data_IF_971125436736
#
_entry.id   IF_971125436736
#
_cell.length_a   1.000
_cell.length_b   1.000
_cell.length_c   1.000
_cell.angle_alpha   90.00
_cell.angle_beta   90.00
_cell.angle_gamma   90.00
#
_symmetry.space_group_name_H-M   'P 1'
#
loop_
_entity.id
_entity.type
_entity.pdbx_description
1 polymer ?
#
# COMPACT_ATOMS: atom_id res chain seq x y z
N UNK A 1 18.87 18.17 39.45
CA UNK A 1 19.39 17.16 38.57
C UNK A 1 18.28 16.86 37.65
N UNK A 2 18.40 16.81 36.20
CA UNK A 2 17.76 16.44 35.36
C UNK A 2 17.91 14.42 34.97
N UNK A 3 17.30 14.05 34.85
CA UNK A 3 16.97 12.65 34.08
C UNK A 3 16.07 12.67 32.78
N UNK A 4 16.23 13.15 31.74
CA UNK A 4 14.71 13.08 30.74
C UNK A 4 15.03 12.04 29.71
N UNK A 5 14.73 11.17 29.37
CA UNK A 5 13.76 10.67 28.28
C UNK A 5 14.41 9.25 28.49
N UNK A 6 13.80 8.03 27.74
CA UNK A 6 13.05 8.11 26.02
C UNK A 6 12.25 7.22 26.06
N UNK A 7 11.38 7.63 25.48
CA UNK A 7 10.21 6.24 24.64
C UNK A 7 10.92 5.60 24.25
N UNK A 8 10.20 4.02 24.31
CA UNK A 8 11.00 2.77 23.40
C UNK A 8 9.84 3.11 22.41
N UNK A 9 10.32 3.98 20.59
CA UNK A 9 9.61 3.99 19.67
C UNK A 9 10.39 2.56 19.10
N UNK A 10 9.46 1.46 19.08
CA UNK A 10 9.77 0.34 18.46
C UNK A 10 9.32 0.80 17.10
N UNK A 11 10.70 0.82 16.44
CA UNK A 11 11.02 0.60 14.75
C UNK A 11 10.77 -0.26 14.60
N UNK A 12 9.09 -0.16 13.96
CA UNK A 12 8.97 -1.67 12.93
C UNK A 12 10.07 -1.97 12.00
N UNK A 13 10.75 -2.36 11.80
CA UNK A 13 11.82 -2.68 10.60
C UNK A 13 11.62 -3.97 9.87
N UNK A 14 10.71 -3.04 9.12
CA UNK A 14 10.21 -3.92 7.78
C UNK A 14 10.85 -4.66 7.40
N UNK A 15 11.11 -6.54 7.53
CA UNK A 15 12.08 -6.77 7.10
C UNK A 15 11.79 -7.22 5.51
N UNK A 16 12.60 -6.50 4.25
CA UNK A 16 12.34 -6.97 3.29
C UNK A 16 13.44 -7.63 2.61
N UNK A 17 13.04 -9.22 2.60
CA UNK A 17 13.61 -10.46 1.93
C UNK A 17 13.00 -10.25 0.22
N UNK A 18 14.22 -9.63 0.23
CA UNK A 18 13.88 -9.48 -1.57
C UNK A 18 15.17 -8.91 -1.99
N UNK A 19 16.43 -8.85 -2.84
CA UNK A 19 17.33 -8.13 -3.30
C UNK A 19 16.83 -8.39 -5.02
N UNK A 20 18.02 -7.67 -5.57
CA UNK A 20 17.41 -7.03 -7.09
C UNK A 20 17.67 -8.48 -8.35
N UNK A 21 17.38 -9.58 -7.49
CA UNK A 21 17.27 -11.05 -7.81
C UNK A 21 16.01 -11.61 -8.46
N UNK A 22 15.45 -11.02 -6.98
CA UNK A 22 14.21 -11.77 -6.25
C UNK A 22 13.03 -10.67 -5.64
N UNK A 23 12.32 -9.92 -6.54
CA UNK A 23 11.80 -8.50 -6.35
C UNK A 23 10.48 -9.17 -5.35
N UNK A 24 10.12 -8.32 -4.57
CA UNK A 24 9.33 -8.71 -3.67
C UNK A 24 7.99 -8.75 -3.89
N UNK A 25 6.90 -9.61 -4.41
CA UNK A 25 5.92 -9.31 -5.39
C UNK A 25 4.82 -8.80 -4.62
N UNK A 26 4.02 -7.62 -4.46
CA UNK A 26 2.83 -7.08 -4.12
C UNK A 26 1.94 -7.00 -5.37
N UNK A 27 0.24 -6.64 -4.69
CA UNK A 27 -0.66 -6.36 -5.69
C UNK A 27 -1.10 -5.27 -5.04
N UNK A 28 -1.52 -4.20 -5.84
CA UNK A 28 -2.69 -3.39 -5.32
C UNK A 28 -3.90 -3.87 -6.01
N UNK A 29 -5.11 -3.90 -5.36
CA UNK A 29 -6.31 -4.06 -5.53
C UNK A 29 -6.99 -2.17 -5.95
N UNK A 30 -8.01 -2.63 -6.86
CA UNK A 30 -8.89 -1.16 -7.45
C UNK A 30 -8.77 -0.50 -6.23
N UNK A 31 -8.45 0.51 -6.19
CA UNK A 31 -8.71 1.55 -5.06
C UNK A 31 -10.50 1.97 -4.89
N UNK A 32 -10.87 2.48 -3.98
CA UNK A 32 -12.46 2.96 -4.00
C UNK A 32 -12.39 4.23 -3.88
N UNK A 33 -13.14 4.82 -3.85
CA UNK A 33 -13.62 6.84 -3.72
C UNK A 33 -14.80 6.46 -3.22
N UNK A 34 -14.94 7.79 -2.37
CA UNK A 34 -15.64 8.47 -1.22
C UNK A 34 -15.59 9.61 -1.97
N UNK A 35 -16.58 10.44 -3.04
CA UNK A 35 -17.10 11.82 -3.25
C UNK A 35 -17.81 11.92 -3.91
N UNK A 36 -17.97 13.07 -4.42
CA UNK A 36 -19.17 13.67 -5.78
C UNK A 36 -18.11 14.41 -6.72
N UNK A 37 -16.58 14.51 -6.59
CA UNK A 37 -16.21 14.63 -7.92
C UNK A 37 -15.61 13.34 -9.02
N UNK A 38 -14.70 13.53 -9.58
CA UNK A 38 -13.96 12.63 -10.77
C UNK A 38 -13.35 11.93 -9.70
N UNK A 39 -13.33 10.69 -9.87
CA UNK A 39 -12.58 9.35 -9.02
C UNK A 39 -10.94 9.71 -9.35
N UNK A 40 -9.93 10.02 -9.05
CA UNK A 40 -8.43 10.14 -9.24
C UNK A 40 -7.86 8.33 -8.73
N UNK A 41 -9.11 7.39 -8.28
CA UNK A 41 -8.72 6.18 -8.04
C UNK A 41 -7.25 5.24 -9.11
N UNK A 42 -7.59 5.15 -10.07
CA UNK A 42 -6.53 4.77 -10.84
C UNK A 42 -5.45 5.55 -10.90
N UNK A 43 -5.46 6.66 -10.97
CA UNK A 43 -4.79 7.40 -11.49
C UNK A 43 -3.39 7.41 -10.05
N UNK A 44 -3.59 7.34 -9.08
CA UNK A 44 -3.28 7.19 -7.93
C UNK A 44 -2.55 6.06 -7.53
N UNK A 45 -3.50 5.00 -7.80
CA UNK A 45 -3.27 3.46 -7.63
C UNK A 45 -2.02 2.98 -8.99
N UNK A 46 -1.99 3.66 -9.89
CA UNK A 46 -0.98 3.53 -10.97
C UNK A 46 0.30 4.16 -10.81
N UNK A 47 0.18 5.63 -9.85
CA UNK A 47 1.57 6.17 -9.24
C UNK A 47 1.91 5.16 -7.82
N UNK A 48 1.56 4.96 -7.16
CA UNK A 48 1.82 4.19 -6.26
C UNK A 48 2.40 2.48 -6.54
N UNK A 49 2.37 2.02 -7.93
CA UNK A 49 2.65 0.36 -8.72
C UNK A 49 4.06 1.19 -8.97
N UNK A 50 4.04 2.37 -9.65
CA UNK A 50 5.00 2.52 -10.36
C UNK A 50 6.22 3.22 -9.16
N UNK A 51 5.71 4.02 -8.40
CA UNK A 51 6.90 4.40 -7.34
C UNK A 51 7.46 3.00 -6.67
N UNK A 52 6.34 2.44 -6.45
CA UNK A 52 7.34 0.68 -5.45
C UNK A 52 7.91 -0.07 -6.78
N UNK A 53 7.68 -0.10 -8.09
CA UNK A 53 8.04 -0.91 -8.88
C UNK A 53 9.63 -0.80 -9.50
N UNK A 54 9.62 1.09 -9.05
CA UNK A 54 11.04 1.79 -9.68
C UNK A 54 12.02 1.69 -8.92
N UNK A 55 11.85 1.11 -7.32
CA UNK A 55 12.54 1.11 -6.55
C UNK A 55 13.52 -0.59 -6.84
N UNK A 56 12.70 -1.09 -7.54
CA UNK A 56 13.87 -2.61 -8.06
C UNK A 56 13.72 -3.67 -6.66
N UNK A 57 12.97 -3.17 -5.81
CA UNK A 57 13.07 -3.88 -4.51
C UNK A 57 11.39 -4.76 -4.78
N UNK A 58 10.42 -4.06 -4.97
CA UNK A 58 9.03 -4.71 -5.24
C UNK A 58 8.82 -4.70 -6.87
N UNK A 59 7.99 -5.66 -7.20
CA UNK A 59 7.12 -5.93 -8.46
C UNK A 59 5.68 -6.59 -8.17
N UNK A 60 5.07 -5.84 -8.95
CA UNK A 60 3.58 -6.25 -9.01
C UNK A 60 3.48 -7.20 -10.59
N UNK A 61 2.94 -8.48 -10.16
CA UNK A 61 2.98 -9.54 -11.45
C UNK A 61 2.40 -9.55 -12.49
N UNK A 62 2.26 -9.47 -13.33
CA UNK A 62 1.72 -9.00 -14.60
C UNK A 62 0.08 -9.99 -14.89
N UNK A 63 0.21 -10.77 -14.20
CA UNK A 63 -1.03 -11.83 -13.74
C UNK A 63 -0.70 -12.56 -12.63
N UNK A 64 -1.93 -12.77 -11.94
CA UNK A 64 -1.79 -13.48 -10.68
C UNK A 64 -3.59 -13.91 -11.24
N UNK A 65 -4.10 -15.38 -10.27
CA UNK A 65 -5.32 -15.36 -9.97
C UNK A 65 -5.81 -15.16 -8.27
N UNK A 66 -6.54 -13.50 -8.44
CA UNK A 66 -7.22 -13.33 -7.03
C UNK A 66 -7.92 -13.72 -6.52
N UNK A 67 -7.96 -14.39 -5.09
CA UNK A 67 -8.80 -15.39 -4.70
C UNK A 67 -10.22 -14.70 -4.33
N UNK A 68 -11.19 -15.44 -3.98
CA UNK A 68 -12.70 -15.31 -4.11
C UNK A 68 -12.51 -14.32 -2.15
N UNK A 69 -12.05 -15.12 -1.79
CA UNK A 69 -11.95 -14.19 -0.35
C UNK A 69 -10.72 -13.38 -0.40
N UNK A 70 -11.12 -11.68 -0.28
CA UNK A 70 -9.68 -11.07 -0.64
C UNK A 70 -8.86 -10.77 0.80
N UNK A 71 -9.53 -11.53 1.62
CA UNK A 71 -9.02 -11.55 3.26
C UNK A 71 -8.28 -12.92 3.63
N UNK A 72 -8.06 -14.03 2.80
CA UNK A 72 -7.40 -15.06 2.79
C UNK A 72 -5.63 -14.62 2.62
N UNK A 73 -5.68 -14.74 3.33
CA UNK A 73 -3.84 -14.02 3.45
C UNK A 73 -3.05 -15.34 3.05
N UNK A 74 -3.31 -16.73 2.89
CA UNK A 74 -2.93 -17.59 2.78
C UNK A 74 -2.59 -17.89 1.37
N UNK A 75 -4.25 -17.83 0.66
CA UNK A 75 -4.32 -17.99 -0.87
C UNK A 75 -3.22 -16.83 -1.26
N UNK A 76 -2.77 -15.43 -1.32
CA UNK A 76 -2.34 -14.45 -2.03
C UNK A 76 -0.95 -14.97 -2.00
N UNK A 77 -0.33 -15.28 -0.48
CA UNK A 77 0.98 -16.23 -0.22
C UNK A 77 1.08 -17.49 -1.07
N UNK A 78 0.76 -18.11 -1.27
CA UNK A 78 0.52 -19.41 -2.52
C UNK A 78 0.50 -19.10 -3.47
N UNK A 79 -0.01 -17.85 -4.10
CA UNK A 79 -0.05 -17.34 -5.20
C UNK A 79 1.34 -16.06 -5.28
N UNK A 80 2.35 -16.46 -4.42
CA UNK A 80 4.00 -16.06 -4.50
C UNK A 80 3.48 -14.24 -4.14
N UNK A 81 2.46 -14.10 -3.60
CA UNK A 81 2.54 -12.50 -3.07
C UNK A 81 2.55 -12.14 -1.94
N UNK A 82 3.31 -11.34 -1.70
CA UNK A 82 4.15 -10.86 -0.04
C UNK A 82 2.95 -9.68 0.53
N UNK A 83 2.50 -8.47 -0.27
CA UNK A 83 1.68 -7.29 0.16
C UNK A 83 0.84 -7.00 -0.37
N UNK A 84 -0.62 -7.38 0.11
CA UNK A 84 -2.03 -6.67 -0.37
C UNK A 84 -2.32 -5.20 -0.39
N UNK A 85 -2.28 -4.17 -1.08
CA UNK A 85 -2.34 -3.06 -0.76
C UNK A 85 -3.77 -2.88 -1.09
N UNK A 86 -4.64 -2.10 -0.57
CA UNK A 86 -5.85 -1.52 -0.51
C UNK A 86 -6.22 0.03 -0.02
N UNK A 87 -6.95 0.74 -0.94
CA UNK A 87 -7.03 2.36 -1.11
C UNK A 87 -8.15 2.15 -0.71
N UNK A 88 -8.49 3.59 -0.14
CA UNK A 88 -9.85 3.94 0.22
C UNK A 88 -9.42 5.32 0.05
N UNK A 89 -9.89 6.49 -1.40
CA UNK A 89 -9.74 7.75 -1.37
C UNK A 89 -11.24 8.57 -1.29
N UNK A 90 -10.80 9.44 0.05
CA UNK A 90 -12.00 9.98 0.74
C UNK A 90 -11.94 11.83 0.38
N UNK A 91 -12.97 12.25 -0.45
CA UNK A 91 -13.30 13.67 -1.02
C UNK A 91 -13.95 14.38 0.15
N UNK A 92 -13.20 15.66 0.76
CA UNK A 92 -13.95 16.24 1.73
C UNK A 92 -13.31 17.82 1.10
N UNK A 93 -14.61 18.14 0.91
CA UNK A 93 -14.49 20.18 0.91
C UNK A 93 -13.03 20.54 -0.03
N UNK A 94 -13.45 19.71 -1.13
CA UNK A 94 -12.01 19.92 -2.30
C UNK A 94 -10.32 19.30 -1.67
N UNK A 95 -10.60 18.40 0.01
CA UNK A 95 -9.01 17.76 -0.33
C UNK A 95 -9.68 16.07 -0.41
N UNK A 96 -8.57 15.60 -1.13
CA UNK A 96 -8.66 14.27 -0.75
C UNK A 96 -7.77 13.38 -0.09
N UNK A 97 -7.82 12.81 0.62
CA UNK A 97 -7.44 11.90 1.63
C UNK A 97 -7.49 10.58 1.19
N UNK A 98 -6.37 9.64 0.70
CA UNK A 98 -5.94 8.63 0.85
C UNK A 98 -5.40 7.35 2.30
N UNK A 99 -6.40 6.42 2.13
CA UNK A 99 -6.26 5.69 3.43
C UNK A 99 -5.51 4.49 2.83
N UNK A 100 -4.76 4.05 2.95
CA UNK A 100 -3.26 3.09 2.29
C UNK A 100 -3.58 1.64 3.79
N UNK A 101 -4.26 0.60 3.27
CA UNK A 101 -3.76 -0.52 4.03
C UNK A 101 -3.38 -1.66 3.25
N UNK A 102 -1.97 -1.69 4.30
CA UNK A 102 -1.39 -2.91 3.24
C UNK A 102 -1.17 -4.06 4.86
N UNK A 103 -1.52 -5.00 3.94
CA UNK A 103 -1.28 -6.38 4.36
C UNK A 103 -0.25 -7.14 4.04
N UNK A 104 0.23 -7.84 5.31
CA UNK A 104 1.32 -8.54 5.04
C UNK A 104 0.89 -10.04 4.93
N UNK A 105 0.72 -10.88 4.11
CA UNK A 105 0.44 -12.64 3.79
C UNK A 105 1.21 -13.14 4.96
N UNK A 106 2.40 -13.27 5.86
CA UNK A 106 3.27 -13.94 6.50
C UNK A 106 1.79 -13.33 7.95
N UNK A 107 1.04 -12.77 8.22
CA UNK A 107 0.11 -12.67 9.33
C UNK A 107 0.35 -11.55 10.11
N UNK A 108 1.81 -10.44 9.78
CA UNK A 108 1.91 -9.53 10.73
C UNK A 108 0.31 -8.46 10.81
N UNK A 109 0.27 -8.08 11.52
CA UNK A 109 -0.80 -6.89 11.65
C UNK A 109 -0.64 -5.90 10.06
N UNK A 110 -1.85 -5.75 9.92
CA UNK A 110 -1.61 -4.63 8.49
C UNK A 110 -1.13 -2.83 8.88
N UNK A 111 -0.26 -2.65 8.45
CA UNK A 111 -0.14 -1.25 8.14
C UNK A 111 -0.78 -0.55 7.65
N UNK A 112 -1.37 -0.05 8.35
CA UNK A 112 -2.59 1.76 8.61
C UNK A 112 -1.21 2.92 7.98
N UNK A 113 -2.10 4.00 6.54
CA UNK A 113 -1.49 4.81 6.42
C UNK A 113 -2.44 5.71 5.99
N UNK A 114 -2.46 6.54 5.92
CA UNK A 114 -3.52 8.15 5.91
C UNK A 114 -2.47 9.45 5.58
N UNK A 115 -2.90 9.91 4.42
CA UNK A 115 -1.93 11.05 3.50
C UNK A 115 -3.06 11.51 2.65
N UNK A 116 -2.60 13.19 2.84
CA UNK A 116 -3.60 14.21 2.21
C UNK A 116 -2.67 13.65 0.51
N UNK A 117 -3.40 13.40 -0.52
CA UNK A 117 -2.83 13.81 -1.90
C UNK A 117 -2.73 15.41 -2.23
N UNK A 118 -1.91 15.88 -2.72
CA UNK A 118 -1.72 16.81 -3.34
C UNK A 118 -2.53 17.09 -4.73
N UNK A 119 -3.41 17.85 -5.27
CA UNK A 119 -3.85 17.85 -6.48
C UNK A 119 -2.83 18.24 -7.77
N UNK A 120 -2.02 18.91 -7.06
CA UNK A 120 -0.95 19.23 -8.59
C UNK A 120 -0.16 18.17 -8.79
N UNK A 121 0.34 16.87 -7.66
CA UNK A 121 1.04 15.51 -8.05
C UNK A 121 0.09 14.70 -8.51
N UNK A 122 -1.12 14.74 -9.06
CA UNK A 122 -2.09 13.96 -10.15
C UNK A 122 -2.08 13.84 -11.25
N UNK A 123 -1.60 14.89 -11.75
CA UNK A 123 -1.81 15.38 -13.37
C UNK A 123 -3.46 15.41 -13.35
N UNK A 124 -4.44 15.77 -13.14
CA UNK A 124 -5.75 15.91 -13.25
C UNK A 124 -6.15 16.76 -14.14
#
# INVERSE_FOLDING_TARGET
MVFCCFKTQADVELLIVGGDQQPVQFVALPFEYFGIGFSPAVTVENHIVQALSSTGLFSMPFRYEQPQDLSNMLAWQLAGIRYVLQGEIHEVKQTLTLKLTISDTLGLQPTLSAVILNPEQLEL
#
